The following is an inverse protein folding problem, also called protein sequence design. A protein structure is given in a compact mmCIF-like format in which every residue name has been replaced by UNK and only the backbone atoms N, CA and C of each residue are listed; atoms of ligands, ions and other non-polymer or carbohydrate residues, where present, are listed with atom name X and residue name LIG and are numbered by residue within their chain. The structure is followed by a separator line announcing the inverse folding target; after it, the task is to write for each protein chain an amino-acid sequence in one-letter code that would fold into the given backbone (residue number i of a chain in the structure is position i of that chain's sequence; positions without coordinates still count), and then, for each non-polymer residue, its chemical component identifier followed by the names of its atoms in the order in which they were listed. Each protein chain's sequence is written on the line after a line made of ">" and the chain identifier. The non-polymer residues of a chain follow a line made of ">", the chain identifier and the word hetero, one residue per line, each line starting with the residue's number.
data_IF_957732750583
#
_entry.id   IF_957732750583
#
_cell.length_a   1.000
_cell.length_b   1.000
_cell.length_c   1.000
_cell.angle_alpha   90.00
_cell.angle_beta   90.00
_cell.angle_gamma   90.00
#
_symmetry.space_group_name_H-M   'P 1'
#
loop_
_entity.id
_entity.type
_entity.pdbx_description
1 polymer ?
#
# COMPACT_ATOMS: atom_id res chain seq x y z
N UNK A 1 13.20 7.26 58.40
CA UNK A 1 14.50 7.32 58.12
C UNK A 1 15.38 7.14 57.12
N UNK A 2 15.32 6.41 56.75
CA UNK A 2 16.79 5.90 55.46
C UNK A 2 15.30 5.83 54.23
N UNK A 3 14.65 6.20 54.08
CA UNK A 3 14.08 6.65 52.54
C UNK A 3 13.41 7.49 52.44
N UNK A 4 13.83 8.55 53.49
CA UNK A 4 13.54 10.31 53.66
C UNK A 4 14.11 11.00 52.70
N UNK A 5 15.26 10.61 52.65
CA UNK A 5 16.32 11.33 51.27
C UNK A 5 15.23 11.40 49.69
N UNK A 6 15.31 12.42 49.70
CA UNK A 6 14.73 12.40 48.28
C UNK A 6 15.69 12.38 46.79
N UNK A 7 16.86 12.35 47.01
CA UNK A 7 17.60 11.33 46.00
C UNK A 7 18.24 10.02 45.89
N UNK A 8 17.53 9.17 47.01
CA UNK A 8 17.81 7.68 46.96
C UNK A 8 17.07 7.58 45.74
N UNK A 9 17.40 6.26 44.85
CA UNK A 9 16.75 5.33 44.43
C UNK A 9 16.08 4.34 44.83
N UNK A 10 14.91 4.45 45.23
CA UNK A 10 14.20 3.43 46.34
C UNK A 10 14.04 2.38 45.87
N UNK A 11 14.28 1.72 44.43
CA UNK A 11 14.32 0.37 43.90
C UNK A 11 15.69 0.16 44.56
N UNK A 12 16.91 0.31 44.25
CA UNK A 12 17.87 -0.23 44.88
C UNK A 12 18.36 -0.43 46.19
N UNK A 13 17.65 0.33 47.05
CA UNK A 13 17.53 0.66 48.59
C UNK A 13 16.92 -0.31 49.11
N UNK A 14 15.98 -0.47 48.50
CA UNK A 14 15.06 -1.78 49.54
C UNK A 14 16.03 -3.13 49.58
N UNK A 15 16.02 -3.97 48.37
CA UNK A 15 17.18 -5.19 48.58
C UNK A 15 18.35 -4.56 49.50
N UNK A 16 19.00 -3.66 49.28
CA UNK A 16 20.34 -3.06 50.37
C UNK A 16 20.06 -3.22 52.01
N UNK A 17 18.59 -2.64 52.04
CA UNK A 17 17.91 -2.58 53.16
C UNK A 17 17.96 -3.85 53.62
N UNK A 18 16.91 -4.51 53.53
CA UNK A 18 16.88 -6.23 53.42
C UNK A 18 17.84 -7.20 53.78
N UNK A 19 19.18 -7.19 53.17
CA UNK A 19 20.49 -7.44 53.34
C UNK A 19 21.24 -6.80 54.40
N UNK A 20 20.78 -5.77 55.24
CA UNK A 20 21.21 -5.13 56.73
C UNK A 20 20.67 -5.72 57.10
N UNK A 21 19.49 -5.79 57.56
CA UNK A 21 18.21 -6.13 58.32
C UNK A 21 18.06 -7.73 58.64
N UNK A 22 18.46 -8.61 57.65
CA UNK A 22 18.32 -9.92 57.76
C UNK A 22 19.08 -11.07 58.76
N UNK A 23 20.23 -10.23 58.78
CA UNK A 23 21.07 -10.99 60.18
C UNK A 23 20.24 -11.17 61.40
N UNK A 24 20.30 -10.00 61.69
CA UNK A 24 19.22 -9.21 62.56
C UNK A 24 17.73 -9.90 62.84
N UNK A 25 17.13 -10.25 61.99
CA UNK A 25 15.31 -10.88 61.87
C UNK A 25 15.93 -12.10 62.45
N UNK A 26 16.92 -12.76 61.52
CA UNK A 26 17.59 -14.18 61.77
C UNK A 26 18.11 -14.31 63.09
N UNK A 27 18.85 -13.70 63.79
CA UNK A 27 18.89 -13.48 65.46
C UNK A 27 17.89 -13.28 66.40
N UNK A 28 17.04 -12.58 66.02
CA UNK A 28 16.34 -12.28 67.08
C UNK A 28 14.58 -12.74 66.97
N UNK A 29 14.42 -13.50 66.13
CA UNK A 29 12.78 -13.95 65.98
C UNK A 29 13.04 -15.28 65.88
N UNK A 30 11.88 -15.76 66.37
CA UNK A 30 11.38 -17.62 66.31
C UNK A 30 11.36 -17.81 64.68
N UNK A 31 10.75 -17.31 64.18
CA UNK A 31 9.83 -17.25 62.80
C UNK A 31 10.36 -16.03 61.85
N UNK A 32 11.61 -15.88 61.19
CA UNK A 32 12.17 -14.82 60.51
C UNK A 32 11.73 -14.53 59.39
N UNK A 33 10.73 -15.82 58.34
CA UNK A 33 10.23 -15.86 57.16
C UNK A 33 9.21 -14.59 57.50
N UNK A 34 8.01 -15.20 58.54
CA UNK A 34 6.85 -14.31 58.50
C UNK A 34 7.26 -12.94 59.11
N UNK A 35 8.69 -12.54 59.52
CA UNK A 35 8.96 -11.66 60.11
C UNK A 35 9.10 -10.27 58.97
N UNK A 36 9.94 -10.98 58.11
CA UNK A 36 10.68 -10.54 56.97
C UNK A 36 9.25 -10.47 55.62
N UNK A 37 8.41 -11.18 55.23
CA UNK A 37 7.56 -11.06 54.86
C UNK A 37 6.31 -9.93 55.41
N UNK A 38 6.52 -9.72 56.34
CA UNK A 38 5.52 -8.30 57.04
C UNK A 38 5.92 -7.42 56.48
N UNK A 39 7.12 -7.15 56.92
CA UNK A 39 8.30 -5.85 57.06
C UNK A 39 8.19 -5.52 54.79
N UNK A 40 8.40 -6.73 54.08
CA UNK A 40 8.25 -5.95 52.92
C UNK A 40 7.10 -5.67 52.13
N UNK A 41 5.68 -6.21 52.95
CA UNK A 41 4.45 -5.48 52.87
C UNK A 41 4.80 -4.13 53.36
N UNK A 42 5.07 -3.80 54.40
CA UNK A 42 5.52 -2.56 55.32
C UNK A 42 6.07 -1.32 54.23
N UNK A 43 7.14 -2.40 53.76
CA UNK A 43 8.02 -1.07 52.48
C UNK A 43 7.34 -1.12 51.67
N UNK A 44 6.35 -2.18 50.89
CA UNK A 44 5.84 -1.59 49.57
C UNK A 44 4.91 -0.90 49.53
N UNK A 45 3.87 -0.85 50.83
CA UNK A 45 2.76 -0.07 51.13
C UNK A 45 2.68 1.04 51.39
N UNK A 46 3.76 1.49 52.71
CA UNK A 46 4.49 2.55 53.42
C UNK A 46 5.21 3.79 52.33
N UNK A 47 5.91 2.88 51.96
CA UNK A 47 7.29 3.34 51.14
C UNK A 47 6.99 3.61 49.77
N UNK A 48 6.86 2.22 48.77
CA UNK A 48 7.02 2.38 47.37
C UNK A 48 5.85 2.70 46.67
N UNK A 49 4.67 2.39 47.42
CA UNK A 49 3.21 3.08 47.18
C UNK A 49 3.33 4.58 47.08
N UNK A 50 3.36 4.95 48.00
CA UNK A 50 3.47 6.74 48.03
C UNK A 50 4.50 7.33 46.88
N UNK A 51 5.60 6.74 46.82
CA UNK A 51 6.73 6.53 46.14
C UNK A 51 6.03 7.11 44.28
N UNK A 52 5.48 5.92 44.43
CA UNK A 52 4.90 5.65 42.90
C UNK A 52 3.72 6.62 42.91
N UNK A 53 3.10 7.33 43.52
CA UNK A 53 2.11 8.06 43.67
C UNK A 53 2.72 9.26 43.48
N UNK A 54 3.42 9.87 44.16
CA UNK A 54 4.26 10.99 43.70
C UNK A 54 4.57 11.28 42.69
N UNK A 55 4.95 10.42 41.80
CA UNK A 55 5.89 10.26 40.34
C UNK A 55 4.64 10.17 39.67
N UNK A 56 3.57 9.43 39.09
CA UNK A 56 2.68 9.50 38.57
C UNK A 56 1.23 10.40 38.60
N UNK A 57 0.95 10.24 39.74
CA UNK A 57 -0.48 11.75 39.93
C UNK A 57 -0.30 12.66 39.55
N UNK A 58 1.00 13.48 39.63
CA UNK A 58 1.03 14.83 38.57
C UNK A 58 0.74 14.85 37.23
N UNK A 59 1.16 14.17 36.78
CA UNK A 59 0.60 14.12 35.08
C UNK A 59 -0.71 13.81 35.11
N UNK A 60 -1.24 13.22 35.66
CA UNK A 60 -3.15 12.67 35.55
C UNK A 60 -3.62 14.13 36.48
N UNK A 61 -3.08 14.85 36.70
CA UNK A 61 -3.80 16.28 37.23
C UNK A 61 -4.57 17.35 35.99
N UNK A 62 -3.14 16.87 34.99
CA UNK A 62 -3.47 17.94 33.57
C UNK A 62 -2.83 16.87 32.41
N UNK A 63 -4.12 16.18 31.81
CA UNK A 63 -3.66 14.74 31.19
C UNK A 63 -3.84 15.98 29.60
N UNK A 64 -3.11 16.27 29.16
CA UNK A 64 -2.74 17.17 27.99
C UNK A 64 -1.84 15.58 26.77
N UNK A 65 -1.38 15.82 25.78
CA UNK A 65 -1.10 14.68 25.09
C UNK A 65 0.74 14.20 25.60
N UNK A 66 1.41 15.67 25.80
CA UNK A 66 2.89 15.22 26.60
C UNK A 66 3.18 14.65 27.85
N UNK A 67 1.57 15.36 28.30
CA UNK A 67 1.72 14.88 30.10
C UNK A 67 1.15 13.30 30.23
N UNK A 68 0.16 12.72 29.01
CA UNK A 68 -0.20 11.67 28.62
C UNK A 68 1.12 10.19 28.33
N UNK A 69 1.88 10.96 27.32
CA UNK A 69 3.08 10.06 26.96
C UNK A 69 3.98 10.04 28.49
N UNK A 70 4.12 11.09 29.35
CA UNK A 70 5.43 11.06 30.05
C UNK A 70 4.84 10.10 30.99
N UNK A 71 3.79 9.86 31.28
CA UNK A 71 2.54 9.54 32.52
C UNK A 71 2.95 7.74 32.21
N UNK A 72 2.88 7.51 30.72
CA UNK A 72 2.68 6.06 29.97
C UNK A 72 4.28 5.59 30.34
N UNK A 73 4.91 6.84 29.66
CA UNK A 73 6.45 6.10 29.94
C UNK A 73 6.88 6.07 31.54
N UNK A 74 6.48 6.74 32.37
CA UNK A 74 6.78 6.34 33.77
C UNK A 74 6.22 5.67 34.23
N UNK A 75 4.97 4.68 34.22
CA UNK A 75 4.68 4.00 34.60
C UNK A 75 4.96 2.71 34.26
N UNK A 76 5.30 2.20 32.77
CA UNK A 76 6.03 1.37 32.49
C UNK A 76 7.44 1.06 33.42
N UNK A 77 8.16 1.95 33.31
CA UNK A 77 9.30 2.67 33.78
C UNK A 77 9.36 1.83 35.43
N UNK A 78 9.00 2.45 35.87
CA UNK A 78 8.17 2.32 37.57
C UNK A 78 7.71 0.79 37.39
N UNK A 79 7.26 0.36 37.04
CA UNK A 79 6.63 -1.25 36.85
C UNK A 79 7.70 -2.10 36.47
N UNK A 80 8.74 -1.72 35.57
CA UNK A 80 9.90 -2.39 34.98
C UNK A 80 11.01 -2.57 36.13
N UNK A 81 10.71 -1.06 37.00
CA UNK A 81 11.84 -1.23 38.11
C UNK A 81 11.48 -1.98 38.84
N UNK A 82 10.22 -2.50 39.65
CA UNK A 82 9.29 -3.18 40.79
C UNK A 82 9.25 -4.41 40.56
N UNK A 83 9.40 -4.67 38.69
CA UNK A 83 9.71 -6.27 39.16
C UNK A 83 11.36 -6.68 39.17
N UNK A 84 12.24 -5.75 38.38
CA UNK A 84 13.61 -5.91 38.91
C UNK A 84 13.80 -6.17 40.34
N UNK A 85 13.26 -5.13 40.82
CA UNK A 85 13.52 -5.49 42.10
C UNK A 85 13.33 -6.57 43.03
N UNK A 86 11.58 -7.02 42.59
CA UNK A 86 10.86 -8.24 42.80
C UNK A 86 11.67 -9.86 42.44
N UNK A 87 12.98 -9.33 41.39
CA UNK A 87 14.11 -10.18 41.31
C UNK A 87 14.97 -10.38 41.77
N UNK A 88 15.64 -9.26 42.56
CA UNK A 88 16.31 -8.83 43.22
C UNK A 88 16.36 -9.21 44.53
N UNK A 89 15.24 -9.40 44.86
CA UNK A 89 14.55 -9.48 46.20
C UNK A 89 14.64 -11.50 46.16
N UNK A 90 14.35 -12.38 44.87
CA UNK A 90 14.67 -13.45 45.06
C UNK A 90 16.20 -13.67 44.64
N UNK A 91 16.72 -13.41 44.29
CA UNK A 91 18.18 -13.87 44.13
C UNK A 91 18.84 -13.37 45.49
N UNK A 92 18.58 -12.55 45.88
CA UNK A 92 19.08 -12.38 47.42
C UNK A 92 18.44 -13.55 48.35
N UNK A 93 17.55 -14.46 47.97
CA UNK A 93 16.69 -15.05 49.14
C UNK A 93 15.97 -14.59 50.53
N UNK A 94 15.87 -13.31 49.91
CA UNK A 94 14.81 -12.52 50.94
C UNK A 94 13.60 -13.24 50.91
N UNK A 95 12.51 -13.38 49.68
CA UNK A 95 11.66 -13.85 49.46
C UNK A 95 11.91 -15.09 48.58
N UNK A 96 11.19 -16.31 48.40
CA UNK A 96 11.75 -17.59 48.08
C UNK A 96 9.98 -17.51 47.26
N UNK A 97 8.73 -17.04 47.86
CA UNK A 97 7.68 -16.58 46.64
C UNK A 97 7.34 -15.83 45.62
N UNK A 98 7.40 -16.05 44.49
CA UNK A 98 7.37 -15.20 43.23
C UNK A 98 6.24 -14.51 43.08
N UNK A 99 4.82 -15.74 43.57
CA UNK A 99 3.84 -14.92 43.60
C UNK A 99 3.07 -14.37 44.55
N UNK A 100 4.00 -14.07 46.13
CA UNK A 100 3.86 -13.20 46.54
C UNK A 100 4.54 -11.83 45.93
N UNK A 101 5.13 -11.92 45.85
CA UNK A 101 6.29 -10.24 44.56
C UNK A 101 5.30 -9.67 43.96
N UNK A 102 4.92 -10.43 43.28
CA UNK A 102 3.94 -10.44 41.64
C UNK A 102 2.76 -10.14 42.01
N UNK A 103 2.21 -10.46 43.44
CA UNK A 103 1.11 -9.93 44.13
C UNK A 103 1.28 -8.30 44.43
N UNK A 104 2.11 -7.77 45.33
CA UNK A 104 2.57 -6.93 45.69
C UNK A 104 2.81 -5.57 44.95
N UNK A 105 3.33 -6.01 43.44
CA UNK A 105 3.54 -5.21 42.37
C UNK A 105 2.03 -5.13 41.87
N UNK A 106 1.26 -5.96 41.82
CA UNK A 106 0.18 -5.98 41.35
C UNK A 106 -0.83 -4.94 41.92
N UNK A 107 -0.33 -5.04 43.46
CA UNK A 107 -1.31 -4.28 44.41
C UNK A 107 -0.84 -3.20 44.65
N UNK A 108 0.39 -2.34 44.38
CA UNK A 108 0.80 -0.86 44.05
C UNK A 108 0.34 -0.44 42.67
N UNK A 109 0.50 -1.31 41.84
CA UNK A 109 -0.07 -0.70 40.61
C UNK A 109 -1.32 -0.45 40.20
N UNK A 110 -2.24 -1.11 41.27
CA UNK A 110 -3.73 -1.78 40.91
C UNK A 110 -4.18 -0.60 40.08
N UNK A 111 -4.55 0.41 40.52
CA UNK A 111 -5.45 1.24 40.16
C UNK A 111 -5.07 2.22 38.90
N UNK A 112 -3.58 2.34 38.24
CA UNK A 112 -2.90 2.58 37.31
C UNK A 112 -2.89 1.68 35.86
N UNK A 113 -2.97 0.04 36.51
CA UNK A 113 -3.03 -0.83 35.76
C UNK A 113 -4.40 -1.22 35.07
N UNK A 114 -5.48 -0.48 35.69
CA UNK A 114 -7.02 -0.65 35.72
C UNK A 114 -7.47 -0.25 34.76
N UNK A 115 -6.37 1.27 34.48
CA UNK A 115 -7.01 2.33 33.85
C UNK A 115 -6.01 2.51 32.21
N UNK A 116 -4.36 1.65 32.49
CA UNK A 116 -4.32 1.60 31.69
C UNK A 116 -4.18 1.56 29.47
N UNK A 117 -4.74 0.66 29.87
CA UNK A 117 -5.44 0.24 28.42
C UNK A 117 -6.02 1.16 27.20
N UNK A 118 -6.89 2.03 28.62
CA UNK A 118 -7.67 3.10 27.91
C UNK A 118 -6.81 4.42 27.77
N UNK A 119 -5.64 4.60 28.86
CA UNK A 119 -5.08 5.63 28.49
C UNK A 119 -3.83 5.57 27.07
N UNK A 120 -3.49 4.50 26.94
CA UNK A 120 -2.43 4.13 26.49
C UNK A 120 -3.15 4.05 24.85
N UNK A 121 -4.11 3.20 24.70
CA UNK A 121 -4.81 3.71 23.04
C UNK A 121 -5.80 4.39 22.88
N UNK A 122 -5.74 5.91 23.85
CA UNK A 122 -6.62 7.41 23.60
C UNK A 122 -5.21 8.02 22.96
N UNK A 123 -3.94 7.73 23.83
CA UNK A 123 -2.93 8.51 23.50
C UNK A 123 -2.37 7.86 22.23
N UNK A 124 -2.14 7.25 21.95
CA UNK A 124 -1.71 6.75 20.51
C UNK A 124 -2.71 6.63 19.20
N UNK A 125 -4.19 6.96 19.97
CA UNK A 125 -4.94 7.55 18.93
C UNK A 125 -4.78 9.05 18.56
N UNK A 126 -4.65 9.89 19.47
CA UNK A 126 -4.38 10.97 19.54
C UNK A 126 -2.66 11.14 18.71
N UNK A 127 -1.90 10.68 19.59
CA UNK A 127 -0.25 11.13 18.40
C UNK A 127 -0.81 10.96 16.47
N UNK A 128 -1.26 9.65 16.60
CA UNK A 128 -1.77 8.92 15.54
C UNK A 128 -2.45 10.24 14.29
N UNK A 129 -3.66 11.13 14.81
CA UNK A 129 -4.06 12.14 14.95
C UNK A 129 -3.32 13.25 14.73
N UNK A 130 -2.43 13.70 15.16
CA UNK A 130 -1.45 14.97 15.51
C UNK A 130 -0.38 15.01 13.94
N UNK A 131 0.13 13.48 13.93
CA UNK A 131 0.68 13.10 12.64
C UNK A 131 -0.17 12.97 11.11
N UNK A 132 -1.27 13.20 11.27
CA UNK A 132 -1.75 12.93 10.34
C UNK A 132 -2.43 14.39 9.96
N UNK A 133 -2.52 14.98 10.99
CA UNK A 133 -3.04 16.73 10.35
C UNK A 133 -1.75 17.13 9.85
N UNK A 134 -0.74 17.25 10.76
CA UNK A 134 0.57 17.11 10.08
C UNK A 134 0.70 17.53 8.46
N UNK A 135 0.90 16.33 8.17
CA UNK A 135 0.77 15.85 6.26
C UNK A 135 -0.31 16.44 5.75
N UNK A 136 -1.49 16.60 6.11
CA UNK A 136 -2.29 17.44 6.18
C UNK A 136 -2.20 18.99 5.68
N UNK A 137 -1.83 19.31 6.70
CA UNK A 137 -1.12 20.53 6.68
C UNK A 137 -0.57 21.11 5.80
N UNK A 138 0.51 20.00 5.60
CA UNK A 138 2.30 20.40 4.66
C UNK A 138 1.68 20.00 3.01
N UNK A 139 0.73 18.90 3.03
CA UNK A 139 0.29 19.05 1.42
C UNK A 139 -0.77 19.56 0.90
N UNK A 140 -1.28 20.86 1.52
CA UNK A 140 -1.72 22.32 0.88
C UNK A 140 -3.32 21.77 0.47
N UNK A 141 -4.12 21.31 1.48
CA UNK A 141 -5.65 21.81 1.26
C UNK A 141 -6.46 21.18 2.25
N UNK A 142 -6.59 21.70 3.20
CA UNK A 142 -7.96 21.35 4.37
C UNK A 142 -8.92 20.83 3.67
N UNK A 143 -9.66 19.64 4.51
CA UNK A 143 -10.85 19.38 4.61
C UNK A 143 -11.91 19.67 4.28
N UNK A 144 -12.60 20.27 3.29
CA UNK A 144 -13.96 20.78 2.53
C UNK A 144 -14.94 19.89 3.86
N UNK A 145 -15.04 20.54 5.06
CA UNK A 145 -16.06 20.26 5.56
C UNK A 145 -17.20 20.40 5.27
N UNK A 146 -18.19 19.62 4.62
CA UNK A 146 -19.63 19.92 4.23
C UNK A 146 -20.49 21.12 4.78
N UNK A 147 -19.80 22.38 4.68
CA UNK A 147 -21.43 23.26 5.48
C UNK A 147 -21.27 24.26 4.37
N UNK A 148 -22.44 23.83 3.92
CA UNK A 148 -23.26 25.05 3.05
C UNK A 148 -22.73 25.46 1.64
N UNK A 149 -21.72 25.47 1.23
CA UNK A 149 -21.14 25.81 -0.20
C UNK A 149 -21.85 25.52 -1.58
N UNK A 150 -22.39 26.30 -2.14
CA UNK A 150 -23.32 26.72 -3.48
C UNK A 150 -22.29 25.74 -4.17
N UNK A 151 -22.86 24.73 -5.35
CA UNK A 151 -22.50 23.99 -6.24
C UNK A 151 -22.09 24.45 -7.26
N UNK A 152 -22.22 26.17 -7.49
CA UNK A 152 -21.42 26.98 -7.92
C UNK A 152 -19.84 27.54 -7.58
N UNK A 153 -19.90 27.85 -6.35
CA UNK A 153 -18.67 27.87 -6.09
C UNK A 153 -17.45 26.74 -5.81
N UNK A 154 -18.09 25.45 -5.54
CA UNK A 154 -17.36 23.83 -5.65
C UNK A 154 -16.89 24.25 -7.04
N UNK A 155 -17.78 24.39 -7.98
CA UNK A 155 -17.03 24.50 -9.58
C UNK A 155 -16.44 25.54 -9.88
N UNK A 156 -16.38 26.77 -10.06
CA UNK A 156 -15.40 28.01 -9.82
C UNK A 156 -13.53 27.43 -9.04
N UNK A 157 -13.89 26.81 -7.91
CA UNK A 157 -12.88 26.26 -6.83
C UNK A 157 -11.92 25.47 -7.92
N UNK A 158 -13.00 24.73 -8.32
CA UNK A 158 -12.21 22.92 -9.47
C UNK A 158 -11.68 24.03 -10.52
N UNK A 159 -12.24 24.97 -10.99
CA UNK A 159 -11.55 25.63 -12.29
C UNK A 159 -10.72 26.01 -12.47
N UNK A 160 -10.17 27.17 -11.08
CA UNK A 160 -9.01 27.61 -10.67
C UNK A 160 -8.06 27.08 -10.21
N UNK A 161 -8.20 25.71 -9.52
CA UNK A 161 -7.14 24.99 -9.40
C UNK A 161 -6.60 24.04 -10.57
N UNK A 162 -6.69 23.97 -11.91
CA UNK A 162 -5.92 23.64 -12.60
C UNK A 162 -4.71 23.27 -13.34
N UNK A 163 -3.81 23.92 -12.36
CA UNK A 163 -2.87 23.60 -11.71
C UNK A 163 -1.90 23.03 -11.08
N UNK A 164 -2.86 22.64 -10.06
CA UNK A 164 -2.39 22.09 -8.64
C UNK A 164 -2.00 20.41 -8.50
N UNK A 165 -0.48 20.33 -8.44
CA UNK A 165 0.42 19.44 -8.30
C UNK A 165 -0.10 18.49 -7.32
N UNK A 166 -0.54 17.11 -7.63
CA UNK A 166 -0.32 15.97 -7.10
C UNK A 166 1.58 15.81 -6.15
N UNK A 167 0.97 16.74 -5.51
CA UNK A 167 2.50 17.15 -4.50
C UNK A 167 2.84 15.78 -4.39
N UNK A 168 4.27 15.27 -4.52
CA UNK A 168 4.41 14.22 -3.98
C UNK A 168 5.07 13.95 -2.53
N UNK A 169 4.73 15.17 -2.16
CA UNK A 169 4.74 15.60 -0.58
C UNK A 169 3.46 15.04 0.07
N UNK A 170 2.52 14.63 -0.30
CA UNK A 170 1.49 13.87 -0.11
C UNK A 170 1.64 12.61 1.02
N UNK A 171 2.29 11.72 -0.17
CA UNK A 171 2.75 10.81 0.67
C UNK A 171 4.17 10.38 1.40
N UNK A 172 4.35 10.85 2.72
CA UNK A 172 5.28 10.76 3.37
C UNK A 172 5.52 9.65 4.21
N UNK A 173 6.35 9.58 3.84
CA UNK A 173 7.34 8.21 4.36
C UNK A 173 7.46 8.08 5.49
N UNK A 174 7.97 9.15 6.13
CA UNK A 174 8.62 9.46 7.59
C UNK A 174 6.88 9.49 7.99
N UNK A 175 5.67 9.62 7.47
CA UNK A 175 4.16 9.47 8.19
C UNK A 175 4.65 7.57 8.54
N UNK A 176 4.61 7.19 8.17
CA UNK A 176 4.74 5.60 7.92
C UNK A 176 5.56 5.35 9.11
N UNK A 177 6.86 5.52 8.64
CA UNK A 177 7.42 5.17 10.23
C UNK A 177 7.30 5.83 11.18
N UNK A 178 6.94 6.64 11.67
CA UNK A 178 6.48 7.37 12.77
C UNK A 178 5.29 7.12 13.52
N UNK A 179 4.25 6.46 12.67
CA UNK A 179 3.28 6.00 13.25
C UNK A 179 3.59 4.12 13.81
N UNK A 180 4.54 3.81 12.80
CA UNK A 180 4.82 2.37 13.18
C UNK A 180 5.79 2.79 14.39
N UNK A 181 6.90 3.46 14.90
CA UNK A 181 7.69 3.56 15.88
C UNK A 181 6.72 4.00 16.81
N UNK A 182 5.16 4.66 16.88
CA UNK A 182 4.78 5.12 17.68
C UNK A 182 3.71 4.09 18.21
N UNK A 183 3.35 2.66 17.45
CA UNK A 183 3.00 1.64 17.76
C UNK A 183 3.70 0.36 18.40
N UNK A 184 5.05 0.79 17.57
CA UNK A 184 6.03 -0.52 18.45
C UNK A 184 6.22 0.03 19.89
N UNK A 185 6.36 1.30 20.63
CA UNK A 185 6.75 2.08 21.67
C UNK A 185 5.54 1.55 22.78
N UNK A 186 4.06 1.61 22.51
CA UNK A 186 2.76 1.37 22.98
C UNK A 186 2.66 -0.49 22.94
N UNK A 187 3.37 -1.07 22.15
CA UNK A 187 3.09 -2.30 21.95
C UNK A 187 4.33 -2.89 22.92
N UNK A 188 5.24 -2.16 23.08
CA UNK A 188 6.16 -2.59 24.14
C UNK A 188 5.75 -2.54 25.61
N UNK A 189 4.88 -1.16 26.15
CA UNK A 189 4.26 -1.14 27.19
C UNK A 189 3.26 -2.28 27.21
N UNK A 190 2.56 -2.33 26.45
CA UNK A 190 1.19 -3.38 26.40
C UNK A 190 1.87 -4.64 27.10
N UNK A 191 2.79 -5.05 26.05
CA UNK A 191 3.48 -6.32 26.22
C UNK A 191 3.75 -6.41 28.06
N UNK A 192 4.16 -5.67 28.45
CA UNK A 192 5.02 -5.57 29.71
C UNK A 192 3.77 -5.20 30.76
N UNK A 193 2.60 -4.36 30.78
CA UNK A 193 1.82 -4.15 31.40
C UNK A 193 0.53 -4.29 31.32
N UNK A 194 0.22 -5.29 30.63
CA UNK A 194 -1.16 -6.04 30.95
C UNK A 194 -1.17 -7.47 30.67
N UNK A 195 -1.58 -8.39 31.38
CA UNK A 195 -1.87 -9.78 31.70
C UNK A 195 -2.92 -10.14 31.29
N UNK A 196 -2.66 -11.64 30.76
CA UNK A 196 -3.79 -12.62 30.50
C UNK A 196 -4.43 -12.43 29.28
N UNK A 197 -5.91 -12.58 29.04
CA UNK A 197 -6.73 -12.01 28.17
C UNK A 197 -6.87 -10.15 27.70
N UNK A 198 -6.44 -9.72 28.40
CA UNK A 198 -6.29 -8.22 28.33
C UNK A 198 -5.77 -7.79 27.52
N UNK A 199 -4.36 -8.54 27.79
CA UNK A 199 -2.98 -8.48 26.54
C UNK A 199 -3.81 -8.35 25.45
N UNK A 200 -3.85 -10.15 25.29
CA UNK A 200 -3.86 -10.18 23.67
C UNK A 200 -5.21 -8.98 22.90
N UNK A 201 -6.24 -8.61 23.91
CA UNK A 201 -6.80 -7.62 23.25
C UNK A 201 -6.43 -6.18 23.16
N UNK A 202 -5.20 -5.60 24.29
CA UNK A 202 -5.10 -4.40 24.03
C UNK A 202 -4.29 -4.93 22.96
N UNK A 203 -3.34 -5.87 22.67
CA UNK A 203 -2.65 -6.17 21.29
C UNK A 203 -3.44 -5.76 19.73
N UNK A 204 -4.64 -6.39 19.97
CA UNK A 204 -5.44 -6.33 18.72
C UNK A 204 -5.55 -4.69 18.69
N UNK A 205 -6.26 -4.11 19.73
CA UNK A 205 -6.57 -2.72 19.72
C UNK A 205 -5.96 -1.58 19.03
N UNK A 206 -4.54 -2.03 19.64
CA UNK A 206 -3.13 -1.37 19.14
C UNK A 206 -2.66 -1.39 17.67
N UNK A 207 -2.69 -2.91 17.40
CA UNK A 207 -2.85 -2.97 15.78
C UNK A 207 -4.04 -2.26 15.19
N UNK A 208 -5.13 -2.53 15.22
CA UNK A 208 -5.81 -2.29 14.35
C UNK A 208 -6.14 -0.83 14.60
N UNK A 209 -5.69 0.44 15.31
CA UNK A 209 -5.48 1.36 15.58
C UNK A 209 -4.58 2.25 14.30
N UNK A 210 -3.60 1.27 14.06
CA UNK A 210 -2.15 1.75 13.47
C UNK A 210 -3.06 0.81 11.57
N UNK A 211 -3.51 0.32 11.59
CA UNK A 211 -4.32 -0.13 10.48
C UNK A 211 -5.57 0.85 9.70
N UNK A 212 -6.38 1.49 10.74
CA UNK A 212 -6.87 2.70 10.24
C UNK A 212 -6.52 3.77 10.26
N UNK A 213 -5.15 4.38 11.05
CA UNK A 213 -4.94 5.72 10.87
C UNK A 213 -3.69 5.55 9.64
N UNK A 214 -3.12 4.30 8.97
CA UNK A 214 -2.42 4.33 8.06
C UNK A 214 -3.05 3.88 6.83
N UNK A 215 -3.93 3.21 7.05
CA UNK A 215 -4.65 2.04 5.98
C UNK A 215 -5.61 3.24 5.29
N UNK A 216 -6.64 2.72 6.91
CA UNK A 216 -7.98 3.98 6.28
C UNK A 216 -8.00 4.92 6.18
N UNK A 217 -6.96 5.89 6.46
CA UNK A 217 -7.33 7.40 6.78
C UNK A 217 -6.59 8.15 5.94
N UNK A 218 -5.08 7.50 5.75
CA UNK A 218 -3.89 7.62 4.99
C UNK A 218 -3.91 7.04 3.38
N UNK A 219 -3.78 5.86 3.33
CA UNK A 219 -3.16 5.59 2.34
C UNK A 219 -4.68 5.55 1.13
N UNK A 220 -5.93 5.23 1.91
CA UNK A 220 -6.97 5.13 0.85
C UNK A 220 -7.06 6.35 0.75
N UNK A 221 -7.47 7.56 1.41
CA UNK A 221 -7.50 8.86 1.19
C UNK A 221 -6.73 9.54 0.07
N UNK A 222 -5.36 9.11 0.01
CA UNK A 222 -4.57 9.75 -1.34
C UNK A 222 -4.78 8.85 -2.42
N UNK A 223 -4.93 7.45 -2.06
CA UNK A 223 -5.40 6.76 -3.19
C UNK A 223 -6.89 7.63 -4.28
N UNK A 224 -7.81 7.54 -2.92
CA UNK A 224 -9.12 8.62 -3.71
C UNK A 224 -8.45 9.64 -4.17
N UNK A 225 -7.77 10.73 -3.86
CA UNK A 225 -6.88 11.42 -4.12
C UNK A 225 -6.59 11.12 -5.88
N UNK A 226 -5.84 10.36 -5.48
CA UNK A 226 -5.07 10.13 -6.62
C UNK A 226 -5.55 9.56 -7.80
N UNK A 227 -6.93 8.88 -7.59
CA UNK A 227 -7.59 8.28 -8.48
C UNK A 227 -8.49 9.61 -9.57
N UNK A 228 -8.90 10.31 -8.65
CA UNK A 228 -9.57 11.58 -9.01
C UNK A 228 -8.78 12.27 -10.12
N UNK A 229 -7.13 12.60 -9.56
CA UNK A 229 -6.43 12.99 -10.71
C UNK A 229 -6.58 12.47 -12.31
N UNK A 230 -6.74 11.36 -12.51
CA UNK A 230 -6.54 10.77 -13.47
C UNK A 230 -6.97 11.35 -14.42
N UNK A 231 -6.68 11.63 -15.58
CA UNK A 231 -7.43 12.47 -16.84
C UNK A 231 -8.41 11.23 -17.35
N UNK A 232 -9.54 12.11 -18.15
CA UNK A 232 -10.67 11.79 -18.55
C UNK A 232 -10.20 10.31 -19.85
N UNK A 233 -11.13 10.08 -20.26
CA UNK A 233 -10.94 8.16 -21.03
C UNK A 233 -10.25 8.72 -22.49
N UNK A 234 -10.22 9.69 -23.26
CA UNK A 234 -9.43 10.12 -24.03
C UNK A 234 -8.98 11.58 -24.13
N UNK A 235 -7.77 11.50 -23.40
CA UNK A 235 -7.18 13.19 -23.05
C UNK A 235 -6.86 13.68 -24.34
N UNK A 236 -6.65 15.03 -24.87
CA UNK A 236 -5.90 15.72 -25.86
C UNK A 236 -4.85 16.19 -26.32
N UNK A 237 -4.12 15.89 -24.68
CA UNK A 237 -2.26 15.84 -24.61
C UNK A 237 -2.27 14.82 -23.94
N UNK A 238 -0.72 14.67 -23.82
CA UNK A 238 -0.04 13.23 -23.29
C UNK A 238 -0.45 13.45 -21.90
N UNK A 239 -0.99 11.98 -21.08
CA UNK A 239 -1.14 11.95 -20.21
C UNK A 239 -0.53 11.85 -19.05
N UNK A 240 -0.05 12.79 -17.80
CA UNK A 240 0.68 12.46 -16.71
C UNK A 240 0.26 11.13 -15.51
N UNK A 241 -0.02 9.88 -16.10
CA UNK A 241 -0.72 9.16 -15.06
C UNK A 241 0.59 8.95 -13.58
N UNK A 242 0.42 10.19 -12.61
CA UNK A 242 0.97 10.38 -11.34
C UNK A 242 0.24 8.78 -10.47
N UNK A 243 -0.70 8.59 -11.06
CA UNK A 243 -1.65 7.33 -10.41
C UNK A 243 -0.32 5.79 -10.12
N UNK A 244 0.19 6.06 -10.76
CA UNK A 244 1.52 4.96 -10.99
C UNK A 244 2.55 4.97 -9.43
N UNK A 245 2.92 6.22 -9.32
CA UNK A 245 3.48 6.58 -7.80
C UNK A 245 2.75 6.13 -6.57
N UNK A 246 1.67 6.81 -6.76
CA UNK A 246 0.92 6.42 -5.38
C UNK A 246 0.55 4.69 -4.98
N UNK A 247 0.21 3.94 -6.25
CA UNK A 247 0.29 2.28 -6.48
C UNK A 247 2.01 2.62 -5.31
N UNK A 248 3.02 2.58 -5.44
CA UNK A 248 4.60 2.66 -5.68
C UNK A 248 4.40 2.85 -3.97
N UNK A 249 4.21 3.99 -3.45
CA UNK A 249 3.97 4.54 -2.19
C UNK A 249 3.09 3.76 -1.34
N UNK A 250 1.58 3.11 -2.04
CA UNK A 250 0.93 2.15 -1.07
C UNK A 250 1.93 0.65 -0.77
N UNK A 251 2.23 0.45 -1.40
CA UNK A 251 3.34 -1.17 -1.63
C UNK A 251 3.87 -0.82 -0.74
N UNK A 252 4.84 0.21 -0.58
CA UNK A 252 5.76 0.23 0.49
C UNK A 252 5.59 0.46 2.03
N UNK A 253 4.26 0.97 2.02
CA UNK A 253 3.50 1.27 3.44
C UNK A 253 2.80 -0.30 3.61
N UNK A 254 1.97 -0.84 3.02
CA UNK A 254 1.63 -2.29 2.49
C UNK A 254 3.02 -3.17 3.54
N UNK A 255 3.97 -3.37 2.84
CA UNK A 255 5.06 -3.56 3.33
C UNK A 255 5.53 -3.73 4.37
N UNK A 256 5.72 -2.45 4.97
CA UNK A 256 6.07 -1.96 6.40
C UNK A 256 5.36 -2.31 7.35
N UNK A 257 3.73 -2.22 7.14
CA UNK A 257 2.79 -2.97 7.89
C UNK A 257 2.71 -4.21 8.10
N UNK A 258 3.28 -5.24 6.74
CA UNK A 258 3.07 -6.80 6.72
C UNK A 258 4.34 -6.76 7.71
N UNK A 259 5.83 -6.62 7.43
CA UNK A 259 6.86 -7.01 7.77
C UNK A 259 6.85 -6.63 9.64
N UNK A 260 5.76 -5.58 10.20
CA UNK A 260 5.94 -5.11 11.40
C UNK A 260 4.80 -6.24 12.02
N UNK A 261 3.76 -7.09 11.35
CA UNK A 261 3.03 -7.96 11.38
C UNK A 261 3.22 -9.35 12.08
N UNK A 262 4.26 -9.52 10.79
CA UNK A 262 4.93 -10.49 11.10
C UNK A 262 6.37 -10.85 11.81
N UNK A 263 6.83 -9.76 12.24
CA UNK A 263 8.07 -10.16 13.08
C UNK A 263 7.62 -9.67 14.53
N UNK A 264 6.85 -8.61 14.65
CA UNK A 264 6.39 -8.23 16.11
C UNK A 264 4.99 -9.00 16.32
N UNK A 265 3.60 -9.45 15.66
CA UNK A 265 2.62 -9.14 16.48
C UNK A 265 1.96 -10.37 16.44
N UNK A 266 2.22 -11.20 14.76
CA UNK A 266 2.11 -12.25 14.65
C UNK A 266 1.85 -13.25 15.78
N UNK A 267 3.25 -13.41 16.34
CA UNK A 267 3.53 -14.52 17.33
C UNK A 267 2.81 -14.17 18.82
N UNK A 268 2.78 -12.95 19.18
CA UNK A 268 1.38 -12.33 20.78
C UNK A 268 0.94 -12.37 20.61
N UNK A 269 0.35 -13.27 19.34
CA UNK A 269 -1.72 -13.56 19.11
C UNK A 269 -1.79 -15.18 18.73
N UNK A 270 -0.78 -15.57 19.19
CA UNK A 270 -0.60 -17.55 18.38
C UNK A 270 -1.45 -18.24 19.28
N UNK A 271 -2.92 -18.61 18.76
CA UNK A 271 -3.84 -19.59 19.67
C UNK A 271 -4.39 -18.76 20.92
N UNK A 272 -4.71 -16.89 20.81
CA UNK A 272 -5.81 -16.48 21.08
C UNK A 272 -6.92 -16.35 20.06
N UNK A 273 -7.93 -16.23 20.89
CA UNK A 273 -9.49 -15.70 20.34
C UNK A 273 -9.40 -14.75 19.04
N UNK A 274 -8.27 -13.48 19.62
CA UNK A 274 -8.53 -12.55 18.57
C UNK A 274 -7.60 -12.40 17.19
N UNK A 275 -6.81 -13.59 17.54
CA UNK A 275 -5.42 -14.07 16.23
C UNK A 275 -6.57 -13.70 14.84
N UNK A 276 -7.87 -14.89 14.39
CA UNK A 276 -8.74 -14.65 13.31
C UNK A 276 -9.40 -12.95 13.39
N UNK A 277 -10.08 -12.30 14.52
CA UNK A 277 -10.12 -11.17 13.87
C UNK A 277 -9.02 -9.77 13.74
N UNK A 278 -8.16 -10.18 13.90
CA UNK A 278 -6.53 -9.43 13.54
C UNK A 278 -6.34 -9.26 12.12
N UNK A 279 -6.32 -10.90 11.68
CA UNK A 279 -5.91 -11.42 10.34
C UNK A 279 -7.23 -10.99 8.97
N UNK A 280 -8.72 -11.12 9.65
CA UNK A 280 -9.73 -10.29 9.01
C UNK A 280 -9.71 -8.93 8.86
N UNK A 281 -9.31 -8.05 9.75
CA UNK A 281 -9.18 -7.04 9.56
C UNK A 281 -8.09 -6.37 8.67
N UNK A 282 -7.09 -7.56 8.87
CA UNK A 282 -5.87 -6.97 7.92
C UNK A 282 -6.22 -7.03 6.65
N UNK A 283 -7.00 -8.50 6.35
CA UNK A 283 -7.11 -8.71 4.67
C UNK A 283 -8.36 -7.85 4.32
N UNK A 284 -9.17 -7.35 5.40
CA UNK A 284 -9.98 -6.52 4.90
C UNK A 284 -9.51 -4.86 4.59
N UNK A 285 -8.83 -3.89 4.91
CA UNK A 285 -8.39 -3.41 4.72
C UNK A 285 -7.03 -3.33 3.20
N UNK A 286 -6.33 -4.51 3.61
CA UNK A 286 -5.61 -4.28 2.32
C UNK A 286 -6.08 -4.74 1.29
N UNK A 287 -7.26 -5.78 1.19
CA UNK A 287 -8.02 -5.48 -0.20
C UNK A 287 -8.83 -4.69 -0.78
N UNK A 288 -9.42 -3.54 0.61
CA UNK A 288 -9.69 -2.53 -0.27
C UNK A 288 -9.06 -1.73 -0.98
N UNK A 289 -7.60 -1.54 -0.36
CA UNK A 289 -6.70 -0.29 -1.08
C UNK A 289 -6.42 -0.95 -2.22
N UNK A 290 -6.48 -2.27 -2.44
CA UNK A 290 -6.48 -3.49 -3.74
C UNK A 290 -6.80 -3.25 -4.64
N UNK A 291 -8.43 -3.15 -4.38
CA UNK A 291 -9.92 -2.82 -5.31
C UNK A 291 -9.71 -1.48 -5.60
N UNK A 292 -8.88 -0.83 -5.04
CA UNK A 292 -8.88 1.10 -5.16
C UNK A 292 -7.95 1.05 -6.36
N UNK A 293 -6.59 0.52 -6.32
CA UNK A 293 -5.47 -0.01 -6.98
C UNK A 293 -5.80 -0.60 -8.15
N UNK A 294 -7.11 -1.32 -8.29
CA UNK A 294 -7.58 -1.68 -9.63
C UNK A 294 -8.22 -1.51 -10.33
N UNK A 295 -9.09 -0.41 -9.73
CA UNK A 295 -9.87 0.59 -10.40
C UNK A 295 -9.13 1.97 -11.04
N UNK A 296 -8.13 2.53 -10.44
CA UNK A 296 -6.86 3.49 -11.00
C UNK A 296 -6.06 2.71 -11.63
N UNK A 297 -5.86 1.27 -12.04
CA UNK A 297 -5.03 0.97 -12.91
C UNK A 297 -5.61 1.06 -14.56
N UNK A 298 -7.01 0.26 -14.06
CA UNK A 298 -8.10 0.13 -15.20
C UNK A 298 -8.40 1.61 -16.04
N UNK A 299 -8.76 2.43 -15.21
CA UNK A 299 -8.74 3.99 -15.71
C UNK A 299 -7.65 4.52 -16.37
N UNK A 300 -6.53 4.29 -15.53
CA UNK A 300 -5.08 5.03 -16.14
C UNK A 300 -4.35 3.89 -17.38
N UNK A 301 -4.44 2.55 -17.89
CA UNK A 301 -4.88 1.78 -19.16
C UNK A 301 -5.66 2.98 -20.12
N UNK A 302 -7.09 2.89 -19.44
CA UNK A 302 -8.42 3.29 -20.40
C UNK A 302 -7.69 4.74 -21.20
N UNK A 303 -7.08 5.86 -20.44
CA UNK A 303 -6.56 6.87 -20.60
C UNK A 303 -5.36 6.71 -21.66
N UNK A 304 -4.65 5.93 -21.18
CA UNK A 304 -3.45 6.18 -22.16
C UNK A 304 -3.68 5.60 -23.96
N UNK A 305 -4.11 4.34 -23.55
CA UNK A 305 -5.17 4.30 -24.77
C UNK A 305 -5.88 5.25 -25.41
N UNK A 306 -6.92 5.55 -25.22
CA UNK A 306 -7.63 6.42 -25.38
C UNK A 306 -6.78 7.56 -26.25
N UNK A 307 -5.68 8.07 -25.47
CA UNK A 307 -4.55 9.49 -26.24
C UNK A 307 -3.79 8.38 -27.37
N UNK A 308 -3.42 7.13 -27.32
CA UNK A 308 -2.86 6.46 -28.34
C UNK A 308 -3.97 6.31 -29.73
N UNK A 309 -5.07 6.66 -29.15
CA UNK A 309 -6.61 6.67 -30.14
C UNK A 309 -6.61 7.81 -30.81
N UNK A 310 -6.26 9.12 -30.20
CA UNK A 310 -6.63 10.49 -30.03
C UNK A 310 -5.31 10.45 -31.73
N UNK A 311 -4.31 9.78 -31.35
CA UNK A 311 -3.14 9.61 -32.38
C UNK A 311 -3.34 9.39 -33.37
N UNK A 312 -3.85 8.30 -33.17
CA UNK A 312 -4.34 7.59 -34.37
C UNK A 312 -5.47 7.88 -35.15
N UNK A 313 -6.37 8.57 -34.92
CA UNK A 313 -7.76 9.26 -35.50
C UNK A 313 -7.25 10.69 -36.44
N UNK A 314 -5.71 10.68 -36.07
CA UNK A 314 -4.98 11.96 -37.36
C UNK A 314 -5.17 11.22 -38.58
N UNK A 315 -4.41 9.83 -38.68
CA UNK A 315 -4.06 9.23 -39.69
C UNK A 315 -5.17 9.17 -40.90
N UNK A 316 -4.98 9.93 -41.99
CA UNK A 316 -5.33 10.23 -43.22
C UNK A 316 -5.78 8.94 -43.85
N UNK A 317 -6.90 8.80 -44.49
CA UNK A 317 -7.16 8.13 -45.77
C UNK A 317 -6.52 7.45 -47.04
N UNK A 318 -5.52 8.91 -46.78
CA UNK A 318 -4.62 9.44 -48.32
C UNK A 318 -3.42 8.31 -48.26
N UNK A 319 -3.11 7.98 -46.85
CA UNK A 319 -1.97 7.44 -46.02
C UNK A 319 -1.60 5.67 -46.67
N UNK A 320 -2.85 5.15 -46.63
CA UNK A 320 -3.24 3.64 -47.07
C UNK A 320 -3.78 3.73 -48.04
N UNK A 321 -4.16 4.27 -48.95
CA UNK A 321 -4.75 4.52 -50.30
C UNK A 321 -3.86 5.85 -51.33
N UNK A 322 -2.65 5.86 -51.17
CA UNK A 322 -2.54 7.04 -52.07
C UNK A 322 -2.22 6.68 -53.40
N UNK A 323 -2.64 7.91 -53.99
CA UNK A 323 -2.75 8.47 -55.45
C UNK A 323 -1.18 7.79 -56.54
N UNK A 324 0.10 7.83 -55.74
CA UNK A 324 0.84 8.19 -56.28
C UNK A 324 1.84 7.23 -55.49
N UNK A 325 3.03 6.90 -56.19
CA UNK A 325 4.28 6.11 -55.45
C UNK A 325 4.75 6.82 -53.73
N UNK A 326 4.61 6.04 -52.65
CA UNK A 326 4.97 6.59 -51.09
C UNK A 326 6.20 6.07 -51.05
N UNK A 327 6.74 6.88 -50.17
CA UNK A 327 8.39 6.40 -49.55
C UNK A 327 7.70 4.97 -48.74
N UNK A 328 7.82 4.14 -48.72
CA UNK A 328 7.76 2.97 -47.50
C UNK A 328 8.72 2.43 -46.85
N UNK A 329 10.20 2.97 -47.23
CA UNK A 329 11.21 2.74 -46.26
C UNK A 329 10.92 2.59 -44.54
N UNK A 330 10.54 3.59 -44.21
CA UNK A 330 9.85 3.45 -42.85
C UNK A 330 8.43 3.20 -42.21
N UNK A 331 7.99 3.11 -40.99
CA UNK A 331 6.81 3.12 -40.70
C UNK A 331 6.28 5.08 -40.66
N UNK A 332 5.14 4.53 -40.68
CA UNK A 332 4.38 6.21 -40.55
C UNK A 332 4.82 7.01 -39.60
N UNK A 333 4.60 8.48 -40.02
CA UNK A 333 4.68 9.18 -38.64
C UNK A 333 3.74 9.09 -37.48
N UNK A 334 2.27 8.88 -37.37
CA UNK A 334 1.82 8.31 -36.70
C UNK A 334 2.14 7.09 -35.88
N UNK A 335 2.50 6.20 -36.29
CA UNK A 335 2.85 4.66 -36.26
C UNK A 335 3.94 5.04 -35.06
N UNK A 336 5.00 6.17 -35.15
CA UNK A 336 6.30 6.45 -34.38
C UNK A 336 5.59 6.80 -33.35
N UNK A 337 4.76 7.92 -33.44
CA UNK A 337 4.14 8.91 -32.57
C UNK A 337 3.11 8.01 -31.41
N UNK A 338 2.75 6.87 -31.83
CA UNK A 338 2.24 6.10 -31.00
C UNK A 338 2.93 5.01 -29.84
N UNK A 339 3.81 4.31 -30.40
CA UNK A 339 4.84 4.23 -29.95
C UNK A 339 6.07 4.75 -29.08
N UNK A 340 6.17 6.17 -29.50
CA UNK A 340 7.03 6.39 -28.65
C UNK A 340 6.02 7.34 -27.18
N UNK A 341 4.94 7.43 -27.40
CA UNK A 341 3.88 7.63 -26.20
C UNK A 341 3.67 6.46 -25.30
N UNK A 342 3.48 5.35 -25.84
CA UNK A 342 3.44 3.75 -25.16
C UNK A 342 4.85 3.95 -24.60
N UNK A 343 6.21 3.86 -25.24
CA UNK A 343 7.27 4.10 -24.73
C UNK A 343 7.22 4.68 -23.17
N UNK A 344 7.00 5.82 -23.53
CA UNK A 344 6.97 6.83 -21.98
C UNK A 344 6.71 5.77 -20.82
N UNK A 345 4.84 5.44 -21.27
CA UNK A 345 4.26 5.37 -19.97
C UNK A 345 4.43 3.66 -19.86
N UNK A 346 5.42 2.96 -20.31
CA UNK A 346 5.79 1.88 -19.93
C UNK A 346 7.17 1.75 -18.90
N UNK A 347 8.01 2.99 -19.30
CA UNK A 347 9.55 3.28 -18.66
C UNK A 347 8.99 3.83 -17.35
N UNK A 348 7.63 4.27 -16.96
CA UNK A 348 7.09 5.03 -15.75
C UNK A 348 6.54 3.92 -14.96
N UNK A 349 5.89 2.83 -15.89
CA UNK A 349 5.08 1.76 -14.94
C UNK A 349 6.61 1.11 -14.18
N UNK A 350 7.83 0.28 -15.27
CA UNK A 350 8.63 -0.34 -14.95
C UNK A 350 9.24 0.80 -13.67
N UNK A 351 9.17 1.75 -13.44
CA UNK A 351 9.97 2.59 -12.63
C UNK A 351 8.85 2.79 -11.05
N UNK A 352 7.71 2.12 -11.28
CA UNK A 352 7.34 2.39 -10.15
C UNK A 352 6.14 1.13 -9.69
N UNK A 353 6.12 -0.09 -10.33
CA UNK A 353 5.57 -1.04 -9.75
C UNK A 353 6.56 -2.04 -9.99
N UNK A 354 6.17 -3.36 -9.18
CA UNK A 354 7.31 -4.15 -9.74
C UNK A 354 6.61 -5.95 -9.54
N UNK A 355 7.67 -6.55 -9.68
CA UNK A 355 7.14 -8.59 -9.59
C UNK A 355 6.16 -8.57 -10.90
N UNK A 356 4.66 -9.36 -9.73
CA UNK A 356 3.72 -10.01 -10.51
C UNK A 356 2.74 -9.06 -10.85
N UNK A 357 2.79 -7.91 -10.24
CA UNK A 357 1.97 -6.73 -10.37
C UNK A 357 2.21 -5.57 -11.78
N UNK A 358 2.92 -5.84 -11.54
CA UNK A 358 4.32 -4.89 -12.84
C UNK A 358 3.77 -5.91 -14.52
N UNK A 359 3.75 -7.37 -14.35
CA UNK A 359 3.60 -8.29 -15.00
C UNK A 359 2.35 -8.54 -15.82
N UNK A 360 1.17 -8.28 -14.39
CA UNK A 360 -0.30 -8.08 -14.99
C UNK A 360 -0.77 -7.13 -15.42
N UNK A 361 -0.21 -5.98 -15.15
CA UNK A 361 -0.44 -4.53 -15.75
C UNK A 361 0.05 -4.44 -17.30
N UNK A 362 1.06 -4.87 -17.32
CA UNK A 362 1.90 -4.49 -18.66
C UNK A 362 1.29 -5.94 -19.62
N UNK A 363 0.53 -6.79 -18.97
CA UNK A 363 -0.35 -7.90 -19.90
C UNK A 363 -1.20 -7.51 -20.52
N UNK A 364 -1.90 -6.43 -19.71
CA UNK A 364 -3.63 -5.71 -19.97
C UNK A 364 -3.21 -4.90 -20.49
N UNK A 365 -2.07 -3.95 -20.45
CA UNK A 365 -1.67 -2.90 -21.32
C UNK A 365 -1.42 -3.29 -22.83
N UNK A 366 -0.55 -4.42 -22.77
CA UNK A 366 -0.43 -4.97 -24.22
C UNK A 366 -1.33 -5.25 -25.03
N UNK A 367 -2.52 -6.36 -24.45
CA UNK A 367 -3.80 -6.37 -24.85
C UNK A 367 -4.73 -5.12 -25.39
N UNK A 368 -4.71 -4.47 -24.40
CA UNK A 368 -5.94 -3.44 -25.20
C UNK A 368 -5.06 -2.48 -26.23
N UNK A 369 -3.55 -2.31 -26.41
CA UNK A 369 -3.27 -1.72 -27.36
C UNK A 369 -3.21 -2.72 -28.91
N UNK A 370 -3.13 -4.27 -28.86
CA UNK A 370 -3.43 -5.09 -29.69
C UNK A 370 -4.71 -4.72 -30.25
N UNK A 371 -5.87 -4.72 -29.70
CA UNK A 371 -7.28 -4.43 -29.56
C UNK A 371 -7.04 -2.84 -30.46
N UNK A 372 -6.90 -1.67 -29.91
CA UNK A 372 -6.61 -0.54 -30.29
C UNK A 372 -6.07 -0.38 -31.67
N UNK A 373 -5.26 -1.48 -32.26
CA UNK A 373 -4.13 -1.25 -33.26
C UNK A 373 -5.06 -2.12 -34.18
N UNK A 374 -6.16 -3.23 -34.10
CA UNK A 374 -6.46 -3.92 -34.73
C UNK A 374 -7.88 -3.58 -35.41
N UNK A 375 -8.53 -2.73 -34.13
CA UNK A 375 -9.54 -1.79 -34.69
C UNK A 375 -9.53 -0.49 -35.84
N UNK A 376 -7.95 -0.22 -35.15
CA UNK A 376 -7.65 0.69 -36.13
C UNK A 376 -7.21 0.82 -37.99
N UNK A 377 -6.71 -0.66 -37.72
CA UNK A 377 -6.28 -1.29 -39.24
C UNK A 377 -8.29 -1.36 -39.73
N UNK A 378 -8.99 -2.12 -39.25
CA UNK A 378 -10.57 -2.04 -40.30
C UNK A 378 -11.15 -0.37 -40.22
N UNK A 379 -10.52 0.30 -39.98
CA UNK A 379 -10.69 1.72 -40.03
C UNK A 379 -10.62 2.42 -41.65
N UNK A 380 -9.90 1.22 -42.55
CA UNK A 380 -9.16 2.05 -43.73
C UNK A 380 -9.61 1.00 -45.33
N UNK A 381 -9.47 0.95 -46.22
CA UNK A 381 -9.35 0.08 -47.57
C UNK A 381 -7.79 0.76 -47.76
N UNK A 382 -7.01 -0.43 -48.73
CA UNK A 382 -6.00 -0.16 -48.75
C UNK A 382 -5.78 -1.20 -50.35
N UNK A 383 -5.04 -0.11 -50.81
CA UNK A 383 -4.09 -0.60 -52.31
C UNK A 383 -2.71 -0.99 -51.71
N UNK A 384 -2.17 -1.22 -52.82
CA UNK A 384 -0.70 -2.12 -52.65
C UNK A 384 0.38 -1.36 -51.53
N UNK A 385 0.45 0.03 -52.20
CA UNK A 385 1.49 0.64 -51.55
C UNK A 385 1.15 1.42 -50.35
N UNK A 386 -0.17 1.31 -49.97
CA UNK A 386 -1.00 1.26 -48.61
C UNK A 386 -0.51 0.13 -48.03
N UNK A 387 -0.87 -0.94 -47.76
CA UNK A 387 -1.14 -2.25 -47.58
C UNK A 387 0.61 -2.42 -47.31
N UNK A 388 1.37 -2.18 -47.92
CA UNK A 388 3.09 -2.28 -47.89
C UNK A 388 3.08 -0.94 -46.65
N UNK A 389 2.46 0.06 -46.59
CA UNK A 389 2.90 1.03 -45.36
C UNK A 389 2.20 0.31 -44.08
N UNK A 390 0.75 -0.11 -43.76
CA UNK A 390 0.42 -1.10 -42.74
C UNK A 390 1.41 -1.51 -42.67
N UNK A 391 2.08 -2.98 -43.21
CA UNK A 391 2.63 -3.60 -43.15
C UNK A 391 4.29 -3.30 -42.11
N UNK A 392 4.45 -2.04 -42.76
CA UNK A 392 5.57 -1.51 -41.81
C UNK A 392 5.22 -1.18 -40.49
N UNK A 393 4.39 -0.16 -40.68
CA UNK A 393 3.38 -0.11 -38.96
C UNK A 393 3.49 -1.28 -38.09
N UNK A 394 2.39 -2.13 -38.40
CA UNK A 394 2.31 -3.60 -37.58
C UNK A 394 3.85 -4.19 -37.20
N UNK A 395 4.67 -4.20 -38.34
CA UNK A 395 6.16 -4.89 -37.68
C UNK A 395 6.76 -3.64 -36.45
N UNK A 396 6.49 -2.28 -36.35
CA UNK A 396 6.95 -1.75 -35.83
C UNK A 396 6.22 -1.83 -34.28
N UNK A 397 4.89 -1.97 -34.34
CA UNK A 397 4.12 -2.27 -33.44
C UNK A 397 4.52 -3.21 -32.37
N UNK A 398 4.42 -4.22 -33.28
CA UNK A 398 5.25 -5.80 -32.87
C UNK A 398 6.71 -5.89 -32.69
N UNK A 399 7.45 -4.66 -32.62
CA UNK A 399 8.79 -4.70 -31.84
C UNK A 399 8.53 -4.13 -30.38
N UNK A 400 7.60 -3.43 -30.52
CA UNK A 400 7.40 -2.18 -29.43
C UNK A 400 6.55 -3.10 -28.54
N UNK A 401 5.51 -4.46 -28.67
CA UNK A 401 5.05 -5.41 -28.15
C UNK A 401 5.78 -6.15 -27.10
N UNK A 402 7.10 -6.10 -27.82
CA UNK A 402 7.98 -7.18 -26.49
C UNK A 402 8.50 -6.54 -25.29
N UNK A 403 7.86 -4.60 -25.43
CA UNK A 403 7.88 -4.32 -24.06
C UNK A 403 7.50 -4.38 -22.78
N UNK A 404 5.82 -5.09 -23.30
CA UNK A 404 4.94 -5.76 -22.21
C UNK A 404 5.42 -7.06 -21.47
N UNK A 405 5.84 -7.98 -22.64
CA UNK A 405 7.19 -8.63 -21.58
C UNK A 405 5.59 -10.01 -21.48
N UNK A 406 4.46 -10.03 -22.41
CA UNK A 406 3.82 -10.76 -22.37
C UNK A 406 4.08 -11.28 -23.75
N UNK A 407 4.25 -13.28 -23.33
CA UNK A 407 3.64 -14.17 -24.98
C UNK A 407 2.66 -14.29 -25.51
N UNK A 408 1.26 -14.29 -24.90
CA UNK A 408 -0.08 -13.92 -25.29
C UNK A 408 -0.17 -12.79 -26.32
N UNK A 409 0.46 -11.53 -25.58
CA UNK A 409 0.49 -10.49 -26.46
C UNK A 409 1.99 -10.05 -27.74
N UNK A 410 2.61 -10.91 -27.78
CA UNK A 410 3.55 -11.21 -28.85
C UNK A 410 3.08 -12.04 -29.92
N UNK A 411 1.95 -13.34 -29.42
CA UNK A 411 1.39 -14.28 -30.26
C UNK A 411 0.66 -13.24 -30.99
N UNK A 412 -0.75 -12.44 -30.39
CA UNK A 412 -1.78 -11.65 -31.10
C UNK A 412 -1.41 -10.68 -32.49
N UNK A 413 0.28 -10.23 -31.66
CA UNK A 413 1.40 -9.31 -32.77
C UNK A 413 1.60 -9.71 -34.18
N UNK A 414 2.36 -11.43 -33.56
CA UNK A 414 2.40 -11.79 -35.01
C UNK A 414 1.64 -12.62 -35.15
N UNK A 415 0.16 -12.83 -35.09
CA UNK A 415 -0.60 -13.17 -35.97
C UNK A 415 -1.46 -11.73 -36.87
N UNK A 416 -1.79 -10.58 -36.31
CA UNK A 416 -1.83 -9.56 -36.85
C UNK A 416 -0.92 -9.03 -37.73
N UNK A 417 0.27 -9.25 -37.62
CA UNK A 417 1.54 -9.02 -38.84
C UNK A 417 1.33 -10.29 -40.23
N UNK A 418 0.60 -11.63 -40.10
CA UNK A 418 0.20 -12.25 -40.84
C UNK A 418 -0.89 -11.88 -41.68
N UNK A 419 -1.87 -11.37 -40.81
CA UNK A 419 -3.28 -11.09 -41.41
C UNK A 419 -3.01 -10.00 -42.51
N UNK A 420 -2.15 -9.03 -41.67
CA UNK A 420 -2.19 -7.74 -42.49
C UNK A 420 -1.22 -8.33 -43.94
N UNK A 421 -0.07 -8.98 -44.00
CA UNK A 421 0.50 -9.18 -44.70
C UNK A 421 -0.94 -10.10 -45.84
N UNK A 422 -2.00 -10.51 -45.99
CA UNK A 422 -3.05 -10.35 -46.92
C UNK A 422 -2.85 -9.46 -47.78
N UNK A 423 -3.10 -8.26 -47.04
CA UNK A 423 -3.25 -6.51 -47.81
C UNK A 423 -1.94 -6.36 -48.98
N UNK A 424 -1.10 -7.28 -49.12
CA UNK A 424 -0.30 -7.21 -50.12
C UNK A 424 0.23 -8.73 -51.07
N UNK A 425 -0.27 -9.46 -50.52
CA UNK A 425 -0.01 -10.42 -51.06
C UNK A 425 -0.43 -10.61 -52.59
N UNK A 426 -0.07 -11.22 -53.92
CA UNK A 426 -0.23 -11.38 -54.75
C UNK A 426 -1.80 -12.15 -55.16
N UNK A 427 -3.03 -11.81 -55.44
CA UNK A 427 -4.00 -12.93 -55.71
C UNK A 427 -3.65 -14.47 -55.50
N UNK A 428 -3.35 -14.80 -56.50
CA UNK A 428 -2.73 -16.18 -56.94
C UNK A 428 -1.90 -16.83 -55.60
N UNK A 429 -1.22 -16.35 -54.88
CA UNK A 429 -0.33 -16.73 -53.92
C UNK A 429 -1.12 -16.76 -52.63
N UNK A 430 -2.15 -16.34 -52.64
CA UNK A 430 -3.36 -15.63 -51.26
C UNK A 430 -3.79 -16.78 -50.85
N UNK A 431 -4.27 -17.93 -51.47
CA UNK A 431 -4.45 -19.39 -51.30
C UNK A 431 -3.10 -20.30 -50.32
N UNK A 432 -2.40 -20.33 -50.72
CA UNK A 432 -1.20 -20.75 -49.90
C UNK A 432 -0.58 -20.09 -49.12
N UNK A 433 -0.85 -18.83 -48.31
CA UNK A 433 -0.30 -17.67 -47.26
C UNK A 433 -1.50 -18.25 -45.96
N UNK A 434 -2.41 -18.66 -47.25
CA UNK A 434 -3.55 -18.36 -45.72
C UNK A 434 -3.67 -19.71 -45.48
N UNK A 435 -3.28 -21.31 -45.89
CA UNK A 435 -2.73 -22.40 -45.38
C UNK A 435 -1.60 -22.77 -44.14
N UNK A 436 -0.74 -21.77 -44.59
CA UNK A 436 0.05 -21.73 -44.03
C UNK A 436 0.54 -20.92 -42.71
N UNK A 437 1.50 -21.47 -41.27
CA UNK A 437 1.83 -20.83 -40.18
C UNK A 437 0.91 -20.61 -39.76
N UNK A 438 0.84 -19.54 -39.02
CA UNK A 438 0.01 -18.93 -38.35
C UNK A 438 -1.14 -18.47 -38.22
N UNK A 439 -2.03 -18.50 -40.04
CA UNK A 439 -3.37 -18.37 -40.72
C UNK A 439 -3.66 -19.48 -40.46
N UNK A 440 -3.13 -20.37 -40.69
CA UNK A 440 -3.56 -22.06 -40.75
C UNK A 440 -4.61 -22.05 -39.52
N UNK A 441 -4.45 -22.06 -37.99
CA UNK A 441 -5.55 -22.09 -37.46
C UNK A 441 -6.44 -20.88 -36.77
N UNK A 442 -6.68 -19.66 -38.14
CA UNK A 442 -7.42 -18.72 -37.99
C UNK A 442 -9.04 -19.77 -38.79
N UNK A 443 -10.52 -18.93 -38.30
CA UNK A 443 -11.37 -18.90 -38.90
C UNK A 443 -11.57 -18.53 -40.08
N UNK A 444 -11.94 -18.65 -41.24
CA UNK A 444 -12.09 -18.50 -42.62
C UNK A 444 -13.01 -16.79 -42.74
N UNK A 445 -13.72 -16.56 -41.74
CA UNK A 445 -14.42 -15.57 -41.12
C UNK A 445 -13.63 -14.32 -40.75
N UNK A 446 -12.76 -14.50 -40.18
CA UNK A 446 -11.04 -13.83 -39.39
C UNK A 446 -10.46 -13.05 -40.68
N UNK A 447 -10.11 -14.21 -41.32
CA UNK A 447 -9.38 -14.47 -42.98
C UNK A 447 -10.13 -13.25 -44.05
N UNK A 448 -11.09 -13.87 -44.30
CA UNK A 448 -11.77 -13.07 -45.20
C UNK A 448 -12.10 -11.57 -44.48
N UNK A 449 -12.38 -11.14 -43.61
CA UNK A 449 -12.52 -9.37 -43.28
C UNK A 449 -11.34 -8.81 -43.64
N UNK A 450 -10.06 -9.22 -42.94
CA UNK A 450 -9.14 -8.69 -43.25
C UNK A 450 -8.86 -8.44 -45.07
N UNK A 451 -8.86 -9.37 -46.07
CA UNK A 451 -8.98 -9.54 -47.05
C UNK A 451 -10.02 -8.62 -48.06
N UNK A 452 -11.16 -8.39 -47.44
CA UNK A 452 -12.64 -7.41 -48.19
C UNK A 452 -12.05 -6.28 -47.46
N UNK A 453 -10.63 -5.82 -47.17
CA UNK A 453 -9.71 -4.12 -46.80
C UNK A 453 -9.07 -3.96 -47.87
N UNK A 454 -8.87 -4.80 -48.84
CA UNK A 454 -8.10 -4.47 -50.08
C UNK A 454 -9.24 -3.70 -51.33
N UNK A 455 -8.65 -2.96 -51.66
CA UNK A 455 -9.14 -2.04 -53.21
C UNK A 455 -9.86 -3.29 -54.26
N UNK A 456 -8.53 -4.36 -54.35
CA UNK A 456 -9.22 -5.15 -55.36
C UNK A 456 -9.80 -6.41 -55.25
N UNK A 457 -10.52 -6.38 -53.63
CA UNK A 457 -11.26 -7.27 -53.30
C UNK A 457 -12.32 -7.83 -54.10
N UNK A 458 -12.95 -6.95 -54.50
CA UNK A 458 -13.96 -7.06 -55.96
C UNK A 458 -13.54 -7.00 -57.36
N UNK A 459 -12.57 -6.84 -57.58
CA UNK A 459 -12.31 -6.80 -59.35
C UNK A 459 -11.98 -8.47 -59.51
N UNK A 460 -10.44 -8.31 -58.58
CA UNK A 460 -9.72 -9.41 -58.38
C UNK A 460 -10.62 -10.82 -57.74
N UNK A 461 -11.95 -10.58 -57.34
CA UNK A 461 -12.90 -11.78 -56.98
C UNK A 461 -12.12 -12.57 -56.01
N UNK A 462 -11.49 -11.98 -55.09
CA UNK A 462 -10.96 -12.50 -54.02
C UNK A 462 -11.91 -13.66 -52.91
N UNK A 463 -13.06 -13.11 -53.10
CA UNK A 463 -13.97 -14.11 -52.14
C UNK A 463 -13.66 -15.45 -52.47
N UNK A 464 -13.73 -15.90 -54.15
CA UNK A 464 -14.08 -17.41 -54.28
C UNK A 464 -12.74 -17.94 -54.91
N UNK A 465 -11.35 -16.93 -54.42
CA UNK A 465 -10.38 -17.82 -53.90
C UNK A 465 -9.97 -18.04 -52.72
N UNK A 466 -10.44 -17.31 -51.55
CA UNK A 466 -11.22 -17.86 -50.37
C UNK A 466 -12.05 -19.29 -50.03
N UNK A 467 -12.66 -18.65 -50.92
CA UNK A 467 -14.45 -19.86 -51.16
C UNK A 467 -14.28 -21.19 -51.72
N UNK A 468 -12.84 -21.19 -52.35
CA UNK A 468 -12.98 -22.57 -53.37
C UNK A 468 -12.59 -23.74 -51.89
N UNK A 469 -13.56 -24.41 -51.13
CA UNK A 469 -13.85 -25.30 -50.36
C UNK A 469 -12.50 -26.89 -50.70
N UNK A 470 -12.81 -26.99 -49.45
CA UNK A 470 -12.15 -28.75 -49.18
C UNK A 470 -12.55 -30.10 -50.48
#
# INVERSE_FOLDING_TARGET
>A
GYFDNPNIDIFNSIPQLFVKVSELINELFDQPEKVTERLIITVYTEKLAPYVRNQLDPYLRNPDLDNMEKYLQTLYTLYKKATKLSNDLQTQKISDDPAFLHKLNQHVFKSYLKTYSKYELNCLEEKFQVHLERVESSGGQRRIKPTGLSITDIIQQRLLNTSDQVDESRFSPDLAAALLQDCKTAMTRITTLSEGSEASENILQCFLRLLNALGNQHIDTELQYSLQAIPGPEPKQEPDIRFFYAISQTNNSIQLIERYFVMDIASLLLGTQQQSQLLQSKEKVFGQLEDLINIGVDKALLCIIGYARNILNEQKRSDFKPENEINISECSPICKRVVRSLDTQIVRLEQTVDGKNLIGILNEFGLRFHRLITDHVFKFEYNISGGLMILQDISEYKKCSKKFRSSTVDQLFAILHALVNLLVVVPDNLRQVITEGHLASLTRDIIESFVQLRTDYKSARLHAMISSDQ
#
